data_IF_168357287318
#
_entry.id   IF_168357287318
#
_cell.length_a   1.000
_cell.length_b   1.000
_cell.length_c   1.000
_cell.angle_alpha   90.00
_cell.angle_beta   90.00
_cell.angle_gamma   90.00
#
_symmetry.space_group_name_H-M   'P 1'
#
loop_
_entity.id
_entity.type
_entity.pdbx_description
1 polymer ?
#
# COMPACT_ATOMS: atom_id res chain seq x y z
N UNK A 1 -27.82 -21.97 35.11
CA UNK A 1 -27.74 -21.01 33.91
C UNK A 1 -27.03 -21.94 32.98
N UNK A 2 -27.75 -21.78 31.86
CA UNK A 2 -26.92 -22.77 30.56
C UNK A 2 -25.56 -21.30 30.16
N UNK A 3 -24.36 -21.64 30.23
CA UNK A 3 -23.17 -21.78 29.77
C UNK A 3 -23.96 -21.42 27.87
N UNK A 4 -23.43 -20.11 27.64
CA UNK A 4 -23.80 -19.39 26.16
C UNK A 4 -21.98 -20.57 25.15
N UNK A 5 -22.19 -21.04 24.36
CA UNK A 5 -21.20 -21.73 23.12
C UNK A 5 -21.06 -20.54 22.34
N UNK A 6 -19.96 -20.25 21.97
CA UNK A 6 -19.64 -19.23 21.08
C UNK A 6 -18.39 -19.94 20.03
N UNK A 7 -18.71 -19.36 18.63
CA UNK A 7 -18.30 -19.84 17.37
C UNK A 7 -17.16 -19.29 17.48
N UNK A 8 -15.76 -20.07 16.56
CA UNK A 8 -14.60 -19.49 16.95
C UNK A 8 -14.59 -17.76 16.30
N UNK A 9 -15.17 -17.36 15.10
CA UNK A 9 -15.45 -16.37 14.72
C UNK A 9 -16.03 -15.24 15.54
N UNK A 10 -16.77 -15.74 16.04
CA UNK A 10 -17.50 -15.33 17.09
C UNK A 10 -16.59 -14.18 18.49
N UNK A 11 -15.65 -15.83 18.59
CA UNK A 11 -14.69 -15.25 19.81
C UNK A 11 -13.67 -14.62 18.95
N UNK A 12 -13.08 -14.48 18.38
CA UNK A 12 -12.37 -13.17 17.34
C UNK A 12 -13.12 -12.02 17.41
N UNK A 13 -14.32 -11.79 16.91
CA UNK A 13 -14.89 -10.57 16.84
C UNK A 13 -14.96 -9.70 18.43
N UNK A 14 -15.18 -10.43 19.21
CA UNK A 14 -15.72 -9.59 20.43
C UNK A 14 -14.14 -9.73 21.30
N UNK A 15 -13.11 -10.64 21.22
CA UNK A 15 -11.56 -10.83 21.85
C UNK A 15 -11.35 -9.37 21.62
N UNK A 16 -11.31 -9.07 19.73
CA UNK A 16 -10.72 -7.62 19.12
C UNK A 16 -11.27 -6.29 19.45
N UNK A 17 -12.56 -6.33 19.84
CA UNK A 17 -13.12 -5.80 19.88
C UNK A 17 -13.09 -5.14 21.75
N UNK A 18 -13.08 -6.38 22.45
CA UNK A 18 -12.74 -5.83 23.63
C UNK A 18 -11.17 -5.43 23.76
N UNK A 19 -10.45 -6.17 23.21
CA UNK A 19 -8.85 -5.32 23.79
C UNK A 19 -8.50 -3.85 22.49
N UNK A 20 -9.09 -3.57 21.58
CA UNK A 20 -9.67 -2.27 21.21
C UNK A 20 -10.08 -1.57 22.04
N UNK A 21 -11.03 -1.50 22.75
CA UNK A 21 -11.82 -0.87 23.98
C UNK A 21 -10.94 -0.57 25.36
N UNK A 22 -10.00 -1.29 25.16
CA UNK A 22 -8.30 -1.58 26.51
C UNK A 22 -7.53 -0.36 26.02
N UNK A 23 -7.36 0.78 27.21
CA UNK A 23 -6.32 1.50 27.22
C UNK A 23 -4.80 0.59 26.95
N UNK A 24 -4.37 0.24 27.98
CA UNK A 24 -3.49 -0.74 28.11
C UNK A 24 -2.88 -1.57 26.88
N UNK A 25 -3.83 -1.95 25.84
CA UNK A 25 -3.33 -2.54 24.78
C UNK A 25 -3.07 -2.08 23.50
N UNK A 26 -4.17 -0.33 23.68
CA UNK A 26 -3.76 0.03 22.51
C UNK A 26 -2.52 0.95 21.81
N UNK A 27 -1.91 0.91 23.40
CA UNK A 27 -0.07 1.50 22.56
C UNK A 27 0.66 0.24 22.10
N UNK A 28 0.34 -0.90 22.14
CA UNK A 28 0.77 -1.96 21.65
C UNK A 28 1.69 -2.75 22.81
N UNK A 29 1.93 -4.16 22.22
CA UNK A 29 2.20 -4.87 23.48
C UNK A 29 3.32 -5.67 23.35
N UNK A 30 4.35 -5.75 24.04
CA UNK A 30 6.21 -6.06 23.88
C UNK A 30 5.43 -7.73 23.35
N UNK A 31 6.85 -8.54 22.22
CA UNK A 31 6.60 -9.91 21.95
C UNK A 31 6.29 -10.60 23.46
N UNK A 32 7.40 -10.44 24.47
CA UNK A 32 7.33 -11.17 25.71
C UNK A 32 6.06 -11.12 26.25
N UNK A 33 5.45 -10.22 26.22
CA UNK A 33 3.91 -9.91 26.88
C UNK A 33 3.14 -10.89 26.02
N UNK A 34 2.83 -10.37 24.52
CA UNK A 34 2.27 -11.52 23.64
C UNK A 34 2.70 -13.42 24.22
N UNK A 35 3.62 -13.28 23.86
CA UNK A 35 4.38 -14.82 24.66
C UNK A 35 3.40 -15.12 26.10
N UNK A 36 3.36 -14.62 27.15
CA UNK A 36 2.86 -14.85 28.51
C UNK A 36 1.29 -14.97 28.14
N UNK A 37 0.60 -13.87 27.41
CA UNK A 37 -0.99 -14.07 27.30
C UNK A 37 -1.50 -15.57 26.59
N UNK A 38 -0.32 -15.53 25.20
CA UNK A 38 -0.82 -16.66 24.90
C UNK A 38 -0.50 -18.27 25.95
N UNK A 39 0.63 -18.10 26.72
CA UNK A 39 0.54 -19.01 27.84
C UNK A 39 -0.88 -19.18 28.46
N UNK A 40 -1.07 -18.08 29.30
CA UNK A 40 -2.27 -18.06 29.49
C UNK A 40 -3.61 -18.87 28.81
N UNK A 41 -3.37 -18.83 27.97
CA UNK A 41 -4.76 -19.29 26.86
C UNK A 41 -4.46 -20.98 26.25
N UNK A 42 -3.26 -21.22 27.39
CA UNK A 42 -2.74 -22.47 26.76
C UNK A 42 -2.46 -22.55 25.19
N UNK A 43 -1.88 -21.31 25.09
CA UNK A 43 -1.31 -21.42 23.25
C UNK A 43 0.38 -21.93 23.38
N UNK A 44 1.13 -22.76 22.35
CA UNK A 44 2.41 -23.22 22.32
C UNK A 44 2.83 -22.13 22.01
N UNK A 45 4.22 -21.90 22.62
CA UNK A 45 5.36 -20.86 21.91
C UNK A 45 5.67 -21.13 20.19
N UNK A 46 5.54 -22.32 19.85
CA UNK A 46 5.32 -22.63 18.58
C UNK A 46 4.30 -22.29 17.45
N UNK A 47 2.86 -22.58 18.33
CA UNK A 47 2.05 -21.57 17.43
C UNK A 47 1.97 -20.44 17.28
N UNK A 48 2.24 -19.78 18.32
CA UNK A 48 2.51 -18.55 18.30
C UNK A 48 3.75 -17.98 17.09
N UNK A 49 4.69 -18.39 17.44
CA UNK A 49 5.90 -18.41 16.38
C UNK A 49 5.60 -18.32 14.40
N UNK A 50 4.49 -19.64 14.58
CA UNK A 50 4.12 -19.58 13.22
C UNK A 50 3.17 -18.53 12.86
N UNK A 51 2.10 -18.36 13.65
CA UNK A 51 1.61 -17.18 13.83
C UNK A 51 1.99 -15.80 13.29
N UNK A 52 3.13 -15.13 13.79
CA UNK A 52 3.83 -14.36 13.65
C UNK A 52 4.54 -14.27 12.11
N UNK A 53 5.15 -15.67 11.99
CA UNK A 53 5.64 -15.62 10.62
C UNK A 53 4.56 -15.28 9.25
N UNK A 54 3.16 -16.04 9.84
CA UNK A 54 2.42 -16.43 8.65
C UNK A 54 1.76 -14.48 8.85
N UNK A 55 1.79 -13.98 9.55
CA UNK A 55 1.55 -12.36 10.06
C UNK A 55 2.59 -11.49 9.12
N UNK A 56 3.98 -11.52 9.21
CA UNK A 56 4.95 -10.86 8.11
C UNK A 56 4.69 -10.87 6.86
N UNK A 57 4.62 -12.72 6.51
CA UNK A 57 4.35 -12.91 5.57
C UNK A 57 3.05 -12.01 4.80
N UNK A 58 2.23 -11.97 5.52
CA UNK A 58 0.55 -11.99 5.24
C UNK A 58 0.64 -9.72 5.07
N UNK A 59 1.57 -9.51 5.72
CA UNK A 59 1.77 -7.79 6.02
C UNK A 59 3.15 -7.17 5.17
N UNK A 60 4.06 -8.42 4.71
CA UNK A 60 5.00 -8.01 3.43
C UNK A 60 3.97 -7.50 2.25
N UNK A 61 3.24 -8.75 1.79
CA UNK A 61 2.44 -9.26 0.72
C UNK A 61 1.63 -7.62 0.66
N UNK A 62 1.03 -6.99 1.68
CA UNK A 62 -0.26 -6.27 1.80
C UNK A 62 0.72 -4.93 1.69
N UNK A 63 2.41 -4.57 2.28
CA UNK A 63 3.36 -3.50 1.76
C UNK A 63 3.58 -3.85 0.46
N UNK A 64 3.72 -4.68 -0.32
CA UNK A 64 4.18 -4.87 -1.61
C UNK A 64 2.80 -4.72 -2.54
N UNK A 65 1.46 -4.59 -2.24
CA UNK A 65 0.24 -4.18 -3.41
C UNK A 65 0.33 -2.36 -2.97
N UNK A 66 0.65 -2.27 -1.98
CA UNK A 66 0.72 -0.63 -1.62
C UNK A 66 2.00 -0.06 -2.39
N UNK A 67 3.29 -0.42 -2.43
CA UNK A 67 4.21 -0.24 -3.14
C UNK A 67 4.22 -0.49 -4.72
N UNK A 68 3.56 -1.18 -5.26
CA UNK A 68 2.85 -1.29 -7.01
C UNK A 68 2.19 0.03 -7.08
N UNK A 69 0.61 -0.14 -6.18
CA UNK A 69 -0.27 0.86 -6.51
C UNK A 69 0.88 2.44 -6.86
N UNK A 70 1.49 2.69 -5.30
CA UNK A 70 2.19 4.10 -5.33
C UNK A 70 3.00 4.35 -6.78
N UNK A 71 4.04 3.31 -7.34
CA UNK A 71 4.96 3.10 -7.70
C UNK A 71 4.05 3.49 -9.62
N UNK A 72 2.43 3.07 -9.80
CA UNK A 72 2.09 3.44 -10.15
C UNK A 72 1.45 4.73 -10.72
N UNK A 73 1.11 5.43 -9.64
CA UNK A 73 0.88 6.47 -9.27
C UNK A 73 1.73 7.47 -9.68
N UNK A 74 2.99 6.69 -9.23
CA UNK A 74 4.23 8.01 -9.83
C UNK A 74 4.35 8.23 -10.78
N UNK A 75 4.17 7.09 -11.54
CA UNK A 75 4.53 6.80 -13.25
C UNK A 75 3.43 7.87 -13.88
N UNK A 76 2.25 7.60 -13.82
CA UNK A 76 0.97 8.36 -13.86
C UNK A 76 1.49 10.15 -13.79
N UNK A 77 1.87 10.05 -12.40
CA UNK A 77 1.86 12.02 -11.97
C UNK A 77 3.01 12.43 -13.41
N UNK A 78 4.17 11.18 -13.49
CA UNK A 78 5.38 11.96 -14.43
C UNK A 78 4.95 11.65 -15.74
N UNK A 79 4.09 11.30 -16.61
CA UNK A 79 3.71 11.11 -17.55
C UNK A 79 2.52 12.72 -17.68
N UNK A 80 1.85 12.81 -17.03
CA UNK A 80 0.77 14.26 -17.03
C UNK A 80 1.72 15.06 -16.59
N UNK A 81 2.44 14.97 -15.69
CA UNK A 81 3.12 16.25 -16.07
C UNK A 81 4.19 16.78 -17.17
N UNK A 82 4.68 15.67 -17.59
CA UNK A 82 5.39 15.99 -19.33
C UNK A 82 3.90 16.55 -20.28
N UNK A 83 2.82 15.66 -20.16
CA UNK A 83 2.11 16.17 -20.87
C UNK A 83 1.30 17.67 -20.83
N UNK A 84 1.13 18.15 -19.68
CA UNK A 84 1.21 19.32 -19.44
C UNK A 84 1.87 20.27 -19.56
N UNK A 85 3.28 20.10 -19.42
CA UNK A 85 4.48 21.47 -20.13
C UNK A 85 4.34 21.17 -21.64
N UNK A 86 4.48 20.26 -22.32
CA UNK A 86 4.84 20.17 -23.23
C UNK A 86 3.36 20.73 -24.65
N UNK A 87 2.05 20.39 -23.83
CA UNK A 87 1.15 20.89 -24.47
C UNK A 87 0.99 22.13 -24.14
N UNK A 88 1.02 22.62 -22.79
CA UNK A 88 0.72 24.03 -22.57
C UNK A 88 2.10 24.44 -23.33
N UNK A 89 3.35 24.43 -23.80
CA UNK A 89 4.36 25.19 -24.22
C UNK A 89 4.04 25.58 -25.52
N UNK A 90 3.53 23.92 -26.43
CA UNK A 90 3.13 23.83 -28.27
C UNK A 90 1.37 25.07 -28.24
N UNK A 91 0.65 24.96 -27.30
CA UNK A 91 -0.60 25.85 -27.65
C UNK A 91 -0.10 27.36 -26.74
N UNK A 92 0.91 27.63 -26.25
CA UNK A 92 1.81 29.08 -26.33
C UNK A 92 1.79 29.26 -27.40
N UNK A 93 2.81 28.89 -27.92
CA UNK A 93 3.63 28.75 -29.11
C UNK A 93 2.73 29.09 -30.34
N UNK A 94 2.12 28.12 -30.45
CA UNK A 94 0.89 28.31 -31.83
C UNK A 94 0.49 29.76 -31.68
N UNK A 95 -0.32 30.04 -30.37
CA UNK A 95 -0.74 31.63 -30.07
C UNK A 95 0.07 32.58 -30.46
N UNK A 96 1.73 32.50 -30.07
CA UNK A 96 2.79 33.43 -30.19
C UNK A 96 2.56 33.86 -31.63
N UNK A 97 2.79 32.36 -32.27
CA UNK A 97 3.09 32.67 -34.05
C UNK A 97 2.05 32.69 -34.63
N UNK A 98 0.68 32.38 -34.11
CA UNK A 98 0.03 32.30 -35.11
C UNK A 98 -1.29 33.11 -35.24
N UNK A 99 -1.39 34.23 -33.49
CA UNK A 99 -2.18 34.56 -33.25
C UNK A 99 -3.61 33.96 -32.98
N UNK A 100 -3.60 32.55 -33.07
CA UNK A 100 -5.15 31.78 -32.78
C UNK A 100 -4.25 30.11 -32.45
N UNK A 101 -5.09 29.48 -32.27
CA UNK A 101 -4.79 27.80 -32.09
C UNK A 101 -5.32 27.26 -33.50
N UNK A 102 -4.30 26.24 -34.04
CA UNK A 102 -4.37 25.89 -35.28
C UNK A 102 -3.59 24.53 -35.38
N UNK A 103 -2.72 24.28 -35.41
CA UNK A 103 -2.56 23.62 -34.77
C UNK A 103 -1.98 22.39 -33.68
N UNK A 104 -1.72 23.30 -32.69
CA UNK A 104 -1.44 22.64 -31.13
C UNK A 104 -2.33 21.66 -30.28
N UNK A 105 -3.89 21.41 -31.13
CA UNK A 105 -4.82 20.86 -30.76
C UNK A 105 -4.12 19.52 -30.78
N UNK A 106 -3.89 18.93 -32.03
CA UNK A 106 -3.41 17.70 -32.42
C UNK A 106 -2.97 16.88 -31.66
N UNK A 107 -1.83 17.40 -30.79
CA UNK A 107 -0.95 17.07 -29.79
C UNK A 107 -1.50 16.31 -28.44
N UNK A 108 -2.59 17.41 -27.83
CA UNK A 108 -3.53 17.29 -26.62
C UNK A 108 -4.26 16.07 -26.99
N UNK A 109 -5.34 15.72 -28.29
CA UNK A 109 -6.10 14.82 -29.07
C UNK A 109 -5.33 13.82 -29.24
N UNK A 110 -4.16 13.63 -29.65
CA UNK A 110 -3.18 12.46 -29.66
C UNK A 110 -3.04 11.79 -28.74
N UNK A 111 -2.23 12.41 -28.08
CA UNK A 111 -1.53 11.72 -26.43
C UNK A 111 -2.23 11.46 -25.41
N UNK A 112 -2.93 12.39 -25.59
CA UNK A 112 -4.53 12.58 -23.99
C UNK A 112 -4.88 11.30 -24.10
N UNK A 113 -5.63 10.30 -25.46
CA UNK A 113 -6.21 9.52 -25.38
C UNK A 113 -5.36 8.50 -24.57
N UNK A 114 -4.03 7.99 -25.08
CA UNK A 114 -2.82 7.13 -24.62
C UNK A 114 -2.82 7.44 -23.10
N UNK A 115 -3.06 9.17 -22.31
CA UNK A 115 -2.78 9.44 -20.98
C UNK A 115 -4.32 8.98 -19.98
N UNK A 116 -5.41 9.13 -20.85
CA UNK A 116 -6.42 8.79 -20.14
C UNK A 116 -6.49 7.14 -20.19
N UNK A 117 -5.85 6.31 -20.63
CA UNK A 117 -5.92 4.82 -20.63
C UNK A 117 -4.75 4.50 -19.03
N UNK A 118 -4.10 5.71 -19.13
CA UNK A 118 -3.10 5.31 -18.22
C UNK A 118 -3.29 5.80 -17.39
N UNK A 119 -4.29 6.47 -16.92
CA UNK A 119 -5.25 7.64 -15.64
C UNK A 119 -5.99 6.27 -15.39
N UNK A 120 -6.56 5.40 -16.10
CA UNK A 120 -7.53 4.35 -15.76
C UNK A 120 -7.14 3.43 -14.91
N UNK A 121 -6.07 2.79 -15.47
CA UNK A 121 -4.45 1.72 -15.19
C UNK A 121 -4.51 2.40 -13.42
N UNK A 122 -4.09 3.19 -13.19
CA UNK A 122 -3.47 3.98 -12.15
C UNK A 122 -4.34 4.25 -11.22
N UNK A 123 -5.69 4.84 -11.35
CA UNK A 123 -6.47 5.11 -10.16
C UNK A 123 -7.65 3.50 -10.22
N UNK A 124 -7.61 3.10 -11.35
CA UNK A 124 -8.50 1.91 -10.85
C UNK A 124 -7.76 0.53 -10.99
N UNK A 125 -7.12 0.03 -10.56
CA UNK A 125 -5.97 -0.95 -10.92
C UNK A 125 -6.91 -2.37 -10.71
N UNK A 126 -6.87 -3.44 -11.70
CA UNK A 126 -8.21 -4.44 -11.06
C UNK A 126 -7.09 -5.49 -9.72
N UNK A 127 -8.00 -5.70 -8.95
CA UNK A 127 -7.21 -6.91 -8.24
C UNK A 127 -6.49 -7.48 -8.13
N UNK A 128 -6.73 -7.90 -9.36
CA UNK A 128 -5.34 -9.50 -9.93
C UNK A 128 -4.48 -8.92 -10.70
N UNK A 129 -4.33 -7.46 -10.83
CA UNK A 129 -2.76 -6.90 -11.57
C UNK A 129 -2.35 -6.64 -10.22
N UNK A 130 -2.97 -5.95 -9.03
CA UNK A 130 -2.41 -5.93 -7.93
C UNK A 130 -1.35 -6.52 -7.04
N UNK A 131 -2.50 -8.11 -7.28
CA UNK A 131 -1.63 -9.44 -6.86
C UNK A 131 -0.34 -10.06 -7.59
N UNK A 132 -0.32 -9.58 -8.98
CA UNK A 132 0.36 -10.23 -10.07
C UNK A 132 1.74 -9.83 -9.69
N UNK A 133 1.35 -8.00 -9.51
CA UNK A 133 2.51 -7.08 -9.06
C UNK A 133 3.24 -7.46 -8.18
N UNK A 134 1.78 -7.23 -6.73
CA UNK A 134 2.70 -7.84 -5.74
C UNK A 134 3.67 -8.72 -4.99
N UNK A 135 3.23 -10.09 -6.21
CA UNK A 135 3.71 -11.50 -6.32
C UNK A 135 5.14 -10.85 -7.22
N UNK A 136 5.44 -10.45 -7.70
CA UNK A 136 6.44 -9.89 -8.80
C UNK A 136 7.55 -9.46 -8.16
N UNK A 137 6.69 -8.77 -6.98
CA UNK A 137 7.93 -7.81 -6.02
C UNK A 137 8.53 -8.67 -5.11
N UNK A 138 7.79 -9.44 -4.54
CA UNK A 138 8.31 -10.36 -3.36
C UNK A 138 9.21 -11.56 -4.14
N UNK A 139 9.11 -12.25 -5.30
CA UNK A 139 9.45 -12.91 -6.04
C UNK A 139 11.39 -12.31 -6.01
N UNK A 140 11.29 -11.00 -6.30
CA UNK A 140 12.50 -10.25 -6.41
C UNK A 140 13.03 -9.43 -5.33
N UNK A 141 14.78 -10.51 -5.03
CA UNK A 141 14.92 -10.40 -3.84
C UNK A 141 15.62 -8.91 -3.68
N UNK A 142 16.19 -8.29 -4.35
CA UNK A 142 15.98 -6.65 -4.57
C UNK A 142 14.79 -5.70 -3.39
N UNK A 143 14.23 -5.98 -2.81
CA UNK A 143 13.14 -5.70 -2.06
C UNK A 143 13.13 -5.97 -0.61
N UNK A 144 13.92 -6.67 -0.72
CA UNK A 144 14.42 -7.10 1.50
C UNK A 144 14.97 -5.48 1.35
N UNK A 145 16.11 -5.36 0.92
CA UNK A 145 17.34 -4.03 0.77
C UNK A 145 16.42 -2.64 0.67
N UNK A 146 14.63 -2.62 0.06
CA UNK A 146 13.95 -2.07 0.46
C UNK A 146 13.07 -1.39 1.73
N UNK A 147 12.77 -2.72 2.41
CA UNK A 147 11.93 -2.42 3.26
C UNK A 147 12.97 -2.60 4.56
N UNK A 148 14.25 -2.47 4.34
CA UNK A 148 15.05 -2.49 6.14
C UNK A 148 15.55 -1.13 5.70
N UNK A 149 15.67 -0.59 4.17
CA UNK A 149 16.19 1.08 4.35
C UNK A 149 15.31 1.76 4.60
N UNK A 150 13.94 1.21 4.29
CA UNK A 150 12.49 2.15 4.12
C UNK A 150 11.91 2.41 6.07
N UNK A 151 12.01 0.77 6.23
CA UNK A 151 11.96 0.32 7.90
C UNK A 151 13.19 1.39 8.82
N UNK A 152 13.89 1.01 8.53
CA UNK A 152 15.02 2.23 9.74
C UNK A 152 14.65 3.33 9.53
N UNK A 153 14.33 3.89 8.11
CA UNK A 153 14.21 5.68 8.03
C UNK A 153 13.32 6.35 8.72
N UNK A 154 11.90 5.32 8.90
CA UNK A 154 10.72 5.78 9.78
C UNK A 154 10.96 5.68 10.91
N UNK A 155 11.57 4.43 11.69
CA UNK A 155 12.08 4.27 12.89
C UNK A 155 13.18 5.51 13.26
N UNK A 156 14.01 5.97 12.67
CA UNK A 156 15.00 6.87 12.68
C UNK A 156 14.28 8.29 12.83
N UNK A 157 13.31 8.97 12.17
CA UNK A 157 12.41 9.96 11.89
C UNK A 157 11.60 9.77 13.48
N UNK A 158 10.73 8.96 13.99
CA UNK A 158 10.21 8.92 15.31
C UNK A 158 10.96 9.01 16.91
N UNK A 159 12.38 8.35 16.30
CA UNK A 159 13.14 8.60 17.36
C UNK A 159 13.89 10.26 17.84
N UNK A 160 14.03 11.10 16.53
CA UNK A 160 14.38 12.00 16.10
C UNK A 160 13.51 13.47 16.81
N UNK A 161 12.14 13.21 17.20
CA UNK A 161 11.09 13.96 17.30
C UNK A 161 10.97 13.57 19.28
#
# INVERSE_FOLDING_TARGET
MSDKIFQSDEIERIIKRAISKNADYNSGITESELYRIAAELNISPQQVRNALQEEKDYTLFEQAKQMYLDKKRSSFREHLTAYIIINGFLVGLDYFLTGGITWSIFPPLGWGIGLAFDFVDSIYPSKAKIEAGAKKIMKSNKWKNLFENFGFKILEELQKK
#
